data_IF_434993415924
#
_entry.id   IF_434993415924
#
_cell.length_a   1.000
_cell.length_b   1.000
_cell.length_c   1.000
_cell.angle_alpha   90.00
_cell.angle_beta   90.00
_cell.angle_gamma   90.00
#
_symmetry.space_group_name_H-M   'P 1'
#
loop_
_entity.id
_entity.type
_entity.pdbx_description
1 polymer ?
#
# COMPACT_ATOMS: atom_id res chain seq x y z
N UNK A 1 -22.94 34.63 36.52
CA UNK A 1 -23.45 33.76 35.54
C UNK A 1 -23.89 32.80 35.43
N UNK A 2 -24.01 31.82 36.86
CA UNK A 2 -24.65 30.65 37.07
C UNK A 2 -26.63 30.58 36.77
N UNK A 3 -26.57 31.82 37.60
CA UNK A 3 -28.15 32.19 37.13
C UNK A 3 -28.75 32.06 35.64
N UNK A 4 -27.76 32.68 35.28
CA UNK A 4 -28.57 32.59 33.42
C UNK A 4 -28.65 31.14 32.63
N UNK A 5 -27.44 30.33 33.14
CA UNK A 5 -27.68 28.96 32.83
C UNK A 5 -28.25 28.37 33.30
N UNK A 6 -28.65 28.07 34.51
CA UNK A 6 -30.36 27.76 35.00
C UNK A 6 -31.19 27.89 34.96
N UNK A 7 -31.55 29.36 34.62
CA UNK A 7 -33.01 29.93 33.78
C UNK A 7 -33.56 29.47 32.69
N UNK A 8 -32.17 29.35 31.64
CA UNK A 8 -32.04 28.99 30.59
C UNK A 8 -32.71 27.54 29.77
N UNK A 9 -32.33 26.76 31.23
CA UNK A 9 -32.63 25.16 31.13
C UNK A 9 -34.15 24.57 31.64
N UNK A 10 -34.90 25.45 32.36
CA UNK A 10 -35.69 25.61 33.15
C UNK A 10 -36.93 24.92 32.68
N UNK A 11 -37.47 25.11 31.29
CA UNK A 11 -38.08 24.47 30.16
C UNK A 11 -37.97 22.86 29.95
N UNK A 12 -37.07 22.10 29.69
CA UNK A 12 -35.94 20.94 29.26
C UNK A 12 -36.47 20.62 31.00
N UNK A 13 -35.98 20.99 31.98
CA UNK A 13 -36.40 20.65 33.42
C UNK A 13 -37.47 20.11 33.88
N UNK A 14 -38.75 21.01 33.15
CA UNK A 14 -39.96 20.66 33.54
C UNK A 14 -40.44 20.09 32.71
N UNK A 15 -40.11 19.68 31.42
CA UNK A 15 -40.72 19.18 30.84
C UNK A 15 -39.69 17.16 30.36
N UNK A 16 -38.96 17.13 31.67
CA UNK A 16 -37.98 16.10 32.29
C UNK A 16 -37.48 15.29 30.65
N UNK A 17 -36.89 16.23 30.09
CA UNK A 17 -35.90 16.16 28.98
C UNK A 17 -34.16 16.13 29.48
N UNK A 18 -34.03 16.41 30.63
CA UNK A 18 -32.41 16.42 30.57
C UNK A 18 -31.86 15.31 31.08
N UNK A 19 -30.90 15.25 31.05
CA UNK A 19 -29.98 13.87 31.55
C UNK A 19 -30.04 14.37 32.94
N UNK A 20 -29.64 12.95 34.45
CA UNK A 20 -30.01 12.88 35.39
C UNK A 20 -28.55 13.84 36.13
N UNK A 21 -27.67 13.91 35.62
CA UNK A 21 -26.87 14.62 36.48
C UNK A 21 -27.17 16.64 36.80
N UNK A 22 -27.60 16.82 35.10
CA UNK A 22 -27.67 18.02 35.03
C UNK A 22 -28.73 18.72 35.93
N UNK A 23 -30.15 17.62 35.65
CA UNK A 23 -31.16 18.04 37.11
C UNK A 23 -30.96 18.18 37.73
N UNK A 24 -29.74 17.23 38.60
CA UNK A 24 -29.89 17.27 40.03
C UNK A 24 -28.67 18.99 40.20
N UNK A 25 -28.08 19.62 39.80
CA UNK A 25 -27.63 20.53 39.09
C UNK A 25 -28.58 21.95 39.72
N UNK A 26 -29.69 21.48 38.34
CA UNK A 26 -30.56 22.73 38.56
C UNK A 26 -31.72 22.38 40.15
N UNK A 27 -32.17 21.24 40.29
CA UNK A 27 -32.45 21.26 41.99
C UNK A 27 -31.97 21.53 43.31
N UNK A 28 -30.24 21.35 43.06
CA UNK A 28 -29.56 22.26 44.14
C UNK A 28 -29.43 24.03 43.78
N UNK A 29 -29.92 24.62 42.62
CA UNK A 29 -29.67 25.68 42.32
C UNK A 29 -31.11 26.40 42.43
N UNK A 30 -32.32 25.33 42.31
CA UNK A 30 -33.86 25.67 42.73
C UNK A 30 -34.07 25.51 44.55
N UNK A 31 -32.66 25.06 45.48
CA UNK A 31 -32.84 25.40 46.77
C UNK A 31 -32.41 26.78 47.39
N UNK A 32 -31.27 27.32 46.50
CA UNK A 32 -30.99 28.18 47.05
C UNK A 32 -31.29 29.71 46.45
N UNK A 33 -32.14 29.46 45.10
CA UNK A 33 -33.17 31.06 44.27
C UNK A 33 -34.21 30.83 44.18
N UNK A 34 -34.57 31.96 44.80
CA UNK A 34 -36.39 32.19 44.91
C UNK A 34 -37.15 32.31 43.19
N UNK A 35 -36.08 33.32 42.69
CA UNK A 35 -36.66 33.26 41.15
C UNK A 35 -36.75 32.12 40.49
N UNK A 36 -35.92 31.28 40.23
CA UNK A 36 -35.91 30.32 39.86
C UNK A 36 -37.02 29.19 39.58
N UNK A 37 -36.95 28.99 41.23
CA UNK A 37 -38.72 28.23 41.88
C UNK A 37 -39.57 29.04 41.60
N UNK A 38 -39.68 30.47 41.33
CA UNK A 38 -40.81 31.31 40.74
C UNK A 38 -41.16 30.76 39.25
N UNK A 39 -40.03 30.91 38.60
CA UNK A 39 -40.16 30.61 36.83
C UNK A 39 -40.80 29.12 36.78
N UNK A 40 -39.92 27.92 37.25
CA UNK A 40 -40.75 26.80 37.50
C UNK A 40 -41.91 26.70 37.83
N UNK A 41 -42.71 27.49 39.13
CA UNK A 41 -44.16 27.12 39.00
C UNK A 41 -44.45 28.05 38.04
N UNK A 42 -44.70 28.61 37.26
CA UNK A 42 -45.21 29.65 36.04
C UNK A 42 -44.78 28.78 35.10
N UNK A 43 -43.98 27.98 34.27
CA UNK A 43 -43.84 27.07 33.75
C UNK A 43 -44.86 25.96 33.59
N UNK A 44 -44.82 25.27 35.11
CA UNK A 44 -45.53 24.00 35.55
C UNK A 44 -47.34 24.42 35.65
N UNK A 45 -47.44 25.78 35.74
CA UNK A 45 -49.21 26.33 35.34
C UNK A 45 -49.14 26.21 33.97
N UNK A 46 -48.76 27.08 33.38
CA UNK A 46 -48.75 27.07 31.75
C UNK A 46 -49.17 25.70 30.54
N UNK A 47 -47.42 25.08 31.62
CA UNK A 47 -48.43 23.43 30.92
C UNK A 47 -49.42 22.97 31.67
N UNK A 48 -50.04 23.08 32.45
CA UNK A 48 -51.16 22.67 33.01
C UNK A 48 -52.16 23.19 32.35
N UNK A 49 -52.78 24.14 32.21
CA UNK A 49 -53.90 24.94 31.40
C UNK A 49 -53.28 24.12 29.86
N UNK A 50 -52.32 24.00 28.85
CA UNK A 50 -51.91 23.64 27.47
C UNK A 50 -52.79 22.10 27.55
N UNK A 51 -52.05 21.35 28.82
CA UNK A 51 -52.75 20.20 28.82
C UNK A 51 -54.31 19.89 29.24
N UNK A 52 -54.63 21.08 29.72
CA UNK A 52 -56.37 20.95 29.94
C UNK A 52 -57.00 21.18 28.38
N UNK A 53 -56.25 21.40 27.58
CA UNK A 53 -56.82 22.21 26.20
C UNK A 53 -57.77 20.40 25.74
N UNK A 54 -58.70 20.75 25.16
CA UNK A 54 -59.48 19.77 24.13
C UNK A 54 -58.60 19.27 23.47
N UNK A 55 -58.32 17.27 23.34
CA UNK A 55 -57.08 16.97 22.57
C UNK A 55 -58.41 16.72 21.55
N UNK A 56 -57.63 17.10 20.45
CA UNK A 56 -58.22 16.51 18.87
C UNK A 56 -58.64 15.45 18.83
N UNK A 57 -59.81 14.78 18.56
CA UNK A 57 -59.48 13.31 17.98
C UNK A 57 -59.42 13.03 16.91
N UNK A 58 -58.60 12.07 16.54
CA UNK A 58 -57.87 11.51 15.52
C UNK A 58 -59.04 10.80 14.86
N UNK A 59 -59.00 11.05 13.32
CA UNK A 59 -59.87 10.86 12.62
C UNK A 59 -60.15 9.12 12.40
N UNK A 60 -61.09 8.60 12.62
CA UNK A 60 -61.43 6.99 12.09
C UNK A 60 -60.40 6.27 11.17
N UNK A 61 -60.05 6.89 10.70
CA UNK A 61 -59.14 6.10 9.70
C UNK A 61 -57.30 5.72 9.88
N UNK A 62 -57.58 6.85 11.04
CA UNK A 62 -55.70 8.10 10.98
C UNK A 62 -54.45 6.18 11.38
N UNK A 63 -55.08 5.63 12.24
CA UNK A 63 -54.42 4.34 12.78
C UNK A 63 -53.98 3.44 11.32
N UNK A 64 -55.25 3.61 10.52
CA UNK A 64 -55.58 2.59 9.20
C UNK A 64 -54.33 2.82 8.20
N UNK A 65 -54.46 4.75 7.95
CA UNK A 65 -53.48 5.01 7.15
C UNK A 65 -52.29 5.02 7.46
N UNK A 66 -52.04 4.92 8.67
CA UNK A 66 -50.72 5.25 9.34
C UNK A 66 -49.86 3.79 9.02
N UNK A 67 -50.84 2.70 9.63
CA UNK A 67 -50.15 1.39 8.99
C UNK A 67 -50.23 1.28 7.87
N UNK A 68 -51.07 1.31 6.79
CA UNK A 68 -50.80 1.40 5.47
C UNK A 68 -49.43 2.04 4.63
N UNK A 69 -49.17 3.51 5.44
CA UNK A 69 -48.05 4.15 5.20
C UNK A 69 -46.89 3.28 5.52
N UNK A 70 -46.92 2.59 6.84
CA UNK A 70 -45.18 2.11 7.26
C UNK A 70 -44.99 0.85 6.24
N UNK A 71 -46.61 -0.16 6.39
CA UNK A 71 -46.10 -1.08 5.47
C UNK A 71 -45.71 -1.04 4.24
N UNK A 72 -45.90 -0.05 3.02
CA UNK A 72 -45.63 0.70 2.17
C UNK A 72 -43.85 0.51 1.81
N UNK A 73 -43.91 1.60 2.72
CA UNK A 73 -42.11 1.64 3.00
C UNK A 73 -41.44 0.40 3.55
N UNK A 74 -42.16 -0.53 4.23
CA UNK A 74 -41.21 -1.66 4.19
C UNK A 74 -41.56 -2.74 3.17
N UNK A 75 -42.90 -2.85 2.60
CA UNK A 75 -42.63 -3.69 1.29
C UNK A 75 -41.89 -3.07 0.32
N UNK A 76 -41.70 -2.07 0.34
CA UNK A 76 -40.63 -0.94 -1.27
C UNK A 76 -39.16 -1.57 -1.09
N UNK A 77 -38.72 -1.69 0.26
CA UNK A 77 -37.24 -2.00 0.79
C UNK A 77 -36.91 -3.47 0.93
N UNK A 78 -38.20 -4.30 1.14
CA UNK A 78 -37.95 -5.52 1.27
C UNK A 78 -37.87 -5.49 -0.65
N UNK A 79 -38.81 -5.42 -0.95
CA UNK A 79 -39.08 -5.68 -2.68
C UNK A 79 -37.24 -5.20 -3.64
N UNK A 80 -36.73 -3.86 -3.01
CA UNK A 80 -35.55 -3.48 -3.54
C UNK A 80 -34.53 -4.61 -3.23
N UNK A 81 -34.69 -4.86 -1.40
CA UNK A 81 -33.24 -5.54 -1.61
C UNK A 81 -33.37 -7.31 -2.24
N UNK A 82 -34.38 -7.95 -2.41
CA UNK A 82 -34.89 -8.91 -2.89
C UNK A 82 -34.49 -9.39 -4.45
N UNK A 83 -34.96 -7.90 -4.60
CA UNK A 83 -35.04 -7.65 -6.57
C UNK A 83 -33.18 -7.20 -6.83
N UNK A 84 -32.82 -6.98 -5.81
CA UNK A 84 -31.19 -6.96 -5.86
C UNK A 84 -30.05 -8.16 -5.75
N UNK A 85 -30.99 -9.61 -5.32
CA UNK A 85 -30.19 -10.00 -4.47
C UNK A 85 -30.69 -11.38 -5.94
N UNK A 86 -31.40 -10.80 -6.49
CA UNK A 86 -31.57 -11.97 -7.07
C UNK A 86 -31.11 -11.53 -9.00
N UNK A 87 -31.15 -10.60 -8.91
CA UNK A 87 -30.85 -9.85 -10.19
C UNK A 87 -29.22 -9.95 -10.04
N UNK A 88 -28.35 -9.77 -9.18
CA UNK A 88 -26.79 -9.63 -8.81
C UNK A 88 -26.47 -11.33 -9.67
N UNK A 89 -25.71 -11.48 -10.84
CA UNK A 89 -25.66 -12.66 -11.79
C UNK A 89 -24.80 -12.83 -11.13
N UNK A 90 -24.56 -14.33 -11.04
CA UNK A 90 -23.86 -15.18 -10.38
C UNK A 90 -22.10 -14.93 -11.51
N UNK A 91 -22.26 -14.35 -12.78
CA UNK A 91 -21.54 -14.10 -13.46
C UNK A 91 -20.68 -12.21 -12.98
N UNK A 92 -21.40 -11.62 -12.50
CA UNK A 92 -20.78 -10.59 -11.87
C UNK A 92 -19.51 -10.92 -10.84
N UNK A 93 -20.06 -11.95 -9.96
CA UNK A 93 -18.76 -12.56 -8.65
C UNK A 93 -18.18 -13.38 -9.60
N UNK A 94 -17.99 -13.35 -10.06
CA UNK A 94 -16.80 -14.35 -11.38
C UNK A 94 -16.33 -13.20 -11.85
N UNK A 95 -16.30 -12.51 -12.56
CA UNK A 95 -15.55 -11.16 -12.84
C UNK A 95 -14.92 -10.26 -11.49
N UNK A 96 -15.47 -9.86 -10.83
CA UNK A 96 -14.69 -9.04 -9.59
C UNK A 96 -13.57 -10.37 -8.71
N UNK A 97 -13.85 -11.72 -8.95
CA UNK A 97 -13.01 -12.58 -8.40
C UNK A 97 -11.42 -12.82 -9.18
N UNK A 98 -11.68 -13.03 -10.65
CA UNK A 98 -11.10 -13.00 -11.88
C UNK A 98 -10.03 -11.63 -11.75
N UNK A 99 -10.66 -10.91 -11.15
CA UNK A 99 -9.85 -9.32 -11.29
C UNK A 99 -9.13 -9.37 -10.59
N UNK A 100 -9.75 -9.63 -9.05
CA UNK A 100 -8.60 -9.80 -7.57
C UNK A 100 -7.82 -10.55 -7.54
N UNK A 101 -7.65 -12.01 -8.11
CA UNK A 101 -7.15 -12.79 -8.69
C UNK A 101 -5.68 -12.66 -9.36
N UNK A 102 -6.42 -12.29 -10.89
CA UNK A 102 -5.33 -11.79 -11.90
C UNK A 102 -4.59 -10.51 -11.21
N UNK A 103 -5.11 -9.55 -10.65
CA UNK A 103 -4.52 -8.42 -10.21
C UNK A 103 -3.69 -8.90 -8.75
N UNK A 104 -3.91 -10.18 -8.11
CA UNK A 104 -2.84 -10.46 -7.11
C UNK A 104 -2.11 -11.29 -7.80
N UNK A 105 -1.89 -12.39 -8.46
CA UNK A 105 -0.88 -12.95 -9.34
C UNK A 105 -0.38 -11.80 -9.95
N UNK A 106 -0.35 -10.97 -10.68
CA UNK A 106 0.21 -9.69 -11.44
C UNK A 106 1.17 -9.04 -10.44
N UNK A 107 0.92 -8.84 -9.54
CA UNK A 107 0.87 -8.14 -7.83
C UNK A 107 2.13 -8.93 -7.82
N UNK A 108 2.38 -10.47 -7.33
CA UNK A 108 3.11 -11.32 -7.30
C UNK A 108 3.98 -11.40 -7.86
N UNK A 109 3.86 -11.95 -9.15
CA UNK A 109 4.94 -12.08 -10.13
C UNK A 109 5.79 -10.44 -10.32
N UNK A 110 5.18 -9.19 -10.46
CA UNK A 110 5.78 -8.07 -10.28
C UNK A 110 6.96 -8.43 -9.06
N UNK A 111 6.56 -8.69 -8.34
CA UNK A 111 7.56 -8.53 -6.37
C UNK A 111 8.13 -9.54 -6.72
N UNK A 112 7.75 -10.48 -7.32
CA UNK A 112 8.88 -12.04 -6.76
C UNK A 112 9.74 -12.05 -8.52
N UNK A 113 9.84 -11.38 -9.14
CA UNK A 113 10.73 -11.03 -10.22
C UNK A 113 11.73 -10.19 -9.81
N UNK A 114 11.29 -9.07 -9.20
CA UNK A 114 12.12 -8.14 -8.73
C UNK A 114 12.84 -8.48 -7.47
N UNK A 115 13.43 -9.65 -7.14
CA UNK A 115 14.66 -9.32 -6.84
C UNK A 115 15.59 -9.19 -7.73
N UNK A 116 16.31 -7.68 -8.12
CA UNK A 116 17.35 -7.43 -8.66
C UNK A 116 18.54 -8.46 -7.64
N UNK A 117 19.33 -9.03 -8.28
CA UNK A 117 20.29 -9.76 -7.48
C UNK A 117 21.43 -8.39 -8.43
N UNK A 118 21.26 -7.65 -7.48
CA UNK A 118 21.85 -6.37 -7.85
C UNK A 118 23.78 -7.33 -6.43
N UNK A 119 23.73 -8.71 -7.02
CA UNK A 119 25.33 -8.53 -7.03
C UNK A 119 26.15 -8.17 -8.64
N UNK A 120 26.84 -6.75 -7.68
CA UNK A 120 28.09 -6.17 -8.46
C UNK A 120 28.58 -7.14 -9.60
N UNK A 121 28.80 -7.59 -10.64
CA UNK A 121 29.29 -8.56 -11.42
C UNK A 121 30.58 -8.15 -10.70
N UNK A 122 31.48 -9.12 -10.79
CA UNK A 122 32.63 -8.71 -10.15
C UNK A 122 33.60 -8.62 -11.58
N UNK A 123 34.27 -7.17 -11.54
CA UNK A 123 34.72 -6.68 -12.11
C UNK A 123 36.62 -7.01 -12.31
N UNK A 124 37.02 -7.45 -13.55
CA UNK A 124 38.09 -7.80 -13.55
C UNK A 124 38.54 -6.72 -13.97
N UNK A 125 40.16 -6.41 -14.16
CA UNK A 125 40.73 -5.38 -14.32
C UNK A 125 42.07 -5.94 -15.34
N UNK A 126 42.01 -5.71 -16.44
CA UNK A 126 43.38 -5.86 -17.71
C UNK A 126 44.16 -4.83 -17.63
N UNK A 127 45.50 -4.64 -18.10
CA UNK A 127 46.19 -3.50 -17.95
C UNK A 127 46.31 -3.56 -19.56
N UNK A 128 46.54 -4.58 -20.40
CA UNK A 128 47.01 -4.61 -21.61
C UNK A 128 46.00 -5.29 -23.02
N UNK A 129 46.28 -4.57 -24.02
CA UNK A 129 45.57 -5.99 -24.67
C UNK A 129 45.46 -7.62 -24.91
N UNK A 130 46.77 -7.87 -24.56
CA UNK A 130 47.55 -9.07 -24.03
C UNK A 130 46.39 -9.70 -23.09
N UNK A 131 46.71 -9.52 -22.06
CA UNK A 131 45.78 -10.13 -20.86
C UNK A 131 44.61 -9.61 -20.79
N UNK A 132 44.17 -9.10 -21.81
CA UNK A 132 42.69 -9.41 -22.36
C UNK A 132 42.31 -10.53 -23.09
N UNK A 133 43.58 -10.65 -24.09
CA UNK A 133 43.22 -11.98 -24.98
C UNK A 133 43.69 -13.38 -23.69
N UNK A 134 44.47 -13.14 -23.07
CA UNK A 134 45.11 -14.02 -21.95
C UNK A 134 43.64 -14.24 -21.22
N UNK A 135 43.12 -13.68 -20.59
CA UNK A 135 42.11 -13.97 -19.60
C UNK A 135 40.60 -14.79 -21.05
N UNK A 136 40.22 -14.17 -21.58
CA UNK A 136 39.49 -14.80 -22.85
C UNK A 136 39.61 -15.78 -23.58
N UNK A 137 41.05 -15.67 -23.12
CA UNK A 137 41.46 -17.52 -23.74
C UNK A 137 40.86 -18.62 -22.72
N UNK A 138 41.46 -18.09 -21.69
CA UNK A 138 40.92 -18.86 -20.33
C UNK A 138 39.43 -19.26 -20.18
N UNK A 139 39.16 -18.38 -20.34
CA UNK A 139 36.90 -18.14 -20.52
C UNK A 139 36.81 -19.28 -21.87
N UNK A 140 37.25 -18.91 -22.85
CA UNK A 140 36.95 -20.31 -23.44
C UNK A 140 37.29 -21.71 -23.22
N UNK A 141 38.31 -21.38 -22.95
CA UNK A 141 38.58 -23.11 -22.29
C UNK A 141 38.42 -23.55 -21.17
N UNK A 142 37.58 -22.93 -19.97
CA UNK A 142 36.84 -22.99 -19.05
C UNK A 142 35.70 -23.04 -19.29
N UNK A 143 34.85 -23.30 -20.91
CA UNK A 143 33.47 -23.63 -21.35
C UNK A 143 32.96 -22.71 -21.26
N UNK A 144 33.37 -21.35 -21.09
CA UNK A 144 33.09 -19.92 -20.50
C UNK A 144 32.23 -19.37 -22.29
N UNK A 145 31.51 -18.37 -22.26
CA UNK A 145 31.34 -17.79 -23.31
C UNK A 145 31.65 -16.97 -23.38
N UNK A 146 32.78 -15.94 -24.22
CA UNK A 146 32.76 -14.33 -24.30
C UNK A 146 32.08 -13.72 -25.28
N UNK A 147 31.58 -12.62 -24.86
CA UNK A 147 30.60 -11.31 -25.32
C UNK A 147 31.39 -9.71 -25.27
N UNK A 148 31.17 -9.50 -26.47
CA UNK A 148 31.85 -7.90 -26.47
C UNK A 148 30.01 -7.33 -26.79
N UNK A 149 30.00 -6.24 -25.85
CA UNK A 149 28.52 -5.39 -26.68
C UNK A 149 27.40 -6.34 -26.42
N UNK A 150 27.24 -7.36 -25.73
CA UNK A 150 26.25 -8.35 -26.00
C UNK A 150 26.26 -9.21 -26.97
N UNK A 151 27.35 -9.18 -27.71
CA UNK A 151 27.34 -10.00 -28.68
C UNK A 151 28.80 -11.46 -28.83
N UNK A 152 28.10 -12.74 -29.11
CA UNK A 152 29.24 -14.00 -29.02
C UNK A 152 30.34 -13.72 -29.63
N UNK A 153 31.45 -13.73 -28.97
CA UNK A 153 32.81 -13.72 -29.74
C UNK A 153 33.21 -15.15 -29.68
N UNK A 154 33.79 -15.75 -31.14
CA UNK A 154 34.87 -16.80 -30.85
C UNK A 154 35.80 -16.86 -30.92
N UNK A 155 36.69 -17.83 -30.46
CA UNK A 155 38.38 -17.86 -29.83
C UNK A 155 39.24 -17.44 -31.20
N UNK A 156 38.85 -17.17 -32.32
CA UNK A 156 39.83 -16.68 -33.18
C UNK A 156 39.64 -15.03 -33.63
N UNK A 157 38.58 -14.53 -33.04
CA UNK A 157 38.48 -13.20 -32.87
C UNK A 157 39.96 -12.16 -32.44
N UNK A 158 39.74 -11.11 -33.11
CA UNK A 158 40.48 -10.53 -32.47
C UNK A 158 39.66 -9.49 -31.65
N UNK A 159 40.57 -9.26 -30.35
CA UNK A 159 39.84 -8.65 -29.39
C UNK A 159 41.05 -7.49 -28.77
N UNK A 160 40.53 -5.72 -29.59
CA UNK A 160 40.80 -4.96 -29.25
C UNK A 160 40.87 -4.32 -27.24
N UNK A 161 41.45 -3.65 -27.14
CA UNK A 161 41.09 -2.99 -25.50
C UNK A 161 40.07 -2.33 -25.26
N UNK A 162 38.40 -3.00 -25.30
CA UNK A 162 37.35 -3.48 -25.36
C UNK A 162 36.86 -4.01 -23.68
N UNK A 163 35.59 -2.99 -23.47
CA UNK A 163 34.95 -4.29 -22.33
C UNK A 163 34.84 -5.26 -22.62
N UNK A 164 34.80 -6.47 -22.01
CA UNK A 164 34.10 -7.95 -22.51
C UNK A 164 33.64 -8.43 -21.27
N UNK A 165 32.52 -9.36 -21.52
CA UNK A 165 31.61 -9.98 -20.64
C UNK A 165 31.89 -11.11 -20.67
N UNK A 166 32.45 -12.24 -19.88
CA UNK A 166 32.20 -13.48 -19.78
C UNK A 166 30.97 -14.03 -19.28
N UNK A 167 30.58 -14.67 -19.74
CA UNK A 167 29.20 -15.70 -19.13
C UNK A 167 29.41 -17.17 -19.17
N UNK A 168 28.76 -17.26 -17.90
CA UNK A 168 29.45 -18.65 -17.55
C UNK A 168 28.56 -19.25 -16.78
N UNK A 169 28.47 -20.76 -16.99
CA UNK A 169 27.35 -21.52 -15.14
C UNK A 169 28.64 -21.91 -14.36
N UNK A 170 27.65 -22.43 -13.36
CA UNK A 170 28.74 -22.61 -11.63
C UNK A 170 30.10 -23.53 -12.35
N UNK A 171 29.65 -24.57 -12.91
CA UNK A 171 31.23 -25.79 -12.80
C UNK A 171 32.57 -25.14 -13.54
N UNK A 172 31.76 -24.14 -14.97
CA UNK A 172 32.77 -23.20 -15.46
C UNK A 172 33.47 -22.09 -14.75
N UNK A 173 32.33 -21.44 -13.46
CA UNK A 173 33.18 -20.50 -12.75
C UNK A 173 34.40 -20.68 -12.01
N UNK A 174 34.74 -22.82 -11.54
CA UNK A 174 35.87 -23.01 -10.87
C UNK A 174 36.59 -23.17 -11.60
N UNK A 175 36.81 -23.18 -12.73
CA UNK A 175 37.54 -23.81 -13.83
C UNK A 175 38.18 -22.68 -14.35
N UNK A 176 37.91 -21.49 -14.69
CA UNK A 176 38.18 -20.36 -14.71
C UNK A 176 38.61 -19.67 -13.79
N UNK A 177 37.89 -19.94 -12.38
CA UNK A 177 39.14 -19.52 -11.44
C UNK A 177 40.11 -19.99 -11.20
N UNK A 178 40.45 -21.17 -11.02
CA UNK A 178 41.90 -22.00 -10.91
C UNK A 178 42.81 -20.87 -12.06
N UNK A 179 42.36 -21.22 -13.72
CA UNK A 179 43.10 -20.64 -14.82
C UNK A 179 43.50 -19.25 -14.59
N UNK A 180 42.82 -17.98 -14.23
CA UNK A 180 43.48 -16.87 -13.95
C UNK A 180 43.78 -16.59 -12.80
N UNK A 181 44.07 -17.66 -11.44
CA UNK A 181 44.73 -17.19 -10.57
C UNK A 181 46.97 -17.47 -10.88
N UNK A 182 47.24 -18.20 -11.82
CA UNK A 182 48.50 -17.93 -12.54
C UNK A 182 48.72 -16.44 -13.08
N UNK A 183 47.40 -15.82 -13.36
CA UNK A 183 47.49 -14.67 -14.26
C UNK A 183 47.52 -13.30 -13.50
N UNK A 184 47.74 -13.50 -12.43
CA UNK A 184 47.43 -12.70 -11.48
C UNK A 184 46.26 -12.19 -10.94
N UNK A 185 45.31 -12.29 -11.73
CA UNK A 185 43.88 -12.14 -11.76
C UNK A 185 42.88 -13.02 -11.37
N UNK A 186 42.90 -12.66 -9.22
CA UNK A 186 42.13 -13.52 -8.73
C UNK A 186 40.65 -13.29 -8.41
N UNK A 187 39.48 -14.60 -8.79
CA UNK A 187 38.19 -14.14 -8.99
C UNK A 187 37.71 -14.71 -7.78
N UNK A 188 36.47 -14.13 -6.95
CA UNK A 188 36.01 -14.27 -5.73
C UNK A 188 35.58 -15.13 -5.87
N UNK A 189 35.36 -16.25 -4.53
CA UNK A 189 34.04 -17.41 -4.62
C UNK A 189 32.96 -17.02 -5.22
N UNK A 190 32.84 -18.49 -5.66
CA UNK A 190 31.32 -18.88 -6.74
C UNK A 190 29.87 -18.05 -5.55
N UNK A 191 29.58 -17.19 -6.61
CA UNK A 191 28.47 -16.46 -6.25
C UNK A 191 27.03 -17.72 -5.62
N UNK A 192 26.10 -17.86 -4.77
CA UNK A 192 25.36 -18.53 -3.69
C UNK A 192 23.97 -18.03 -5.20
N UNK A 193 23.87 -19.21 -6.23
CA UNK A 193 22.40 -19.18 -6.83
C UNK A 193 23.04 -20.19 -8.15
N UNK A 194 21.63 -20.61 -8.60
CA UNK A 194 21.83 -21.60 -9.57
C UNK A 194 21.19 -20.69 -10.91
N UNK A 195 22.22 -21.00 -12.03
CA UNK A 195 21.78 -20.08 -12.69
C UNK A 195 23.19 -19.59 -13.75
N UNK A 196 22.90 -18.72 -14.96
CA UNK A 196 24.80 -17.72 -15.59
C UNK A 196 24.95 -17.28 -15.04
N UNK A 197 26.42 -17.09 -14.90
CA UNK A 197 26.94 -15.64 -13.83
C UNK A 197 27.92 -14.90 -14.91
N UNK A 198 27.45 -13.64 -14.55
CA UNK A 198 28.69 -12.29 -15.48
C UNK A 198 29.57 -11.75 -14.96
N UNK A 199 30.94 -11.88 -15.59
CA UNK A 199 32.41 -11.50 -15.15
C UNK A 199 32.22 -10.24 -16.34
N UNK A 200 32.59 -9.14 -15.86
CA UNK A 200 33.15 -8.19 -16.51
C UNK A 200 34.42 -8.02 -16.54
N UNK A 201 34.86 -7.91 -17.42
CA UNK A 201 36.51 -7.27 -18.26
C UNK A 201 37.29 -5.97 -18.53
N UNK A 202 37.37 -5.27 -17.84
CA UNK A 202 37.27 -3.54 -17.99
C UNK A 202 39.21 -3.32 -17.99
N UNK A 203 39.53 -3.16 -19.31
CA UNK A 203 41.11 -2.92 -19.89
C UNK A 203 41.36 -1.22 -18.40
N UNK A 204 41.99 -1.46 -17.59
CA UNK A 204 42.14 -0.41 -16.82
C UNK A 204 42.91 1.13 -18.23
N UNK A 205 42.16 1.87 -18.38
CA UNK A 205 42.30 3.28 -18.88
C UNK A 205 43.77 3.85 -18.15
N UNK A 206 44.77 3.42 -19.30
CA UNK A 206 46.29 3.79 -19.28
C UNK A 206 45.73 5.61 -18.45
N UNK A 207 46.26 5.50 -17.21
CA UNK A 207 46.03 7.17 -16.78
C UNK A 207 46.61 7.83 -17.73
N UNK A 208 46.11 8.52 -18.56
CA UNK A 208 47.29 9.64 -19.37
C UNK A 208 47.37 11.04 -18.63
N UNK A 209 49.00 10.57 -18.73
CA UNK A 209 49.80 11.15 -18.03
C UNK A 209 49.66 13.02 -18.13
N UNK A 210 49.24 13.61 -17.21
CA UNK A 210 49.63 15.22 -17.59
C UNK A 210 50.66 15.77 -17.11
N UNK A 211 51.26 16.52 -18.10
CA UNK A 211 52.64 17.40 -18.57
C UNK A 211 53.55 16.63 -18.87
N UNK A 212 53.80 17.59 -19.93
CA UNK A 212 55.16 18.00 -21.01
C UNK A 212 55.08 18.95 -21.68
N UNK A 213 54.84 20.24 -20.64
CA UNK A 213 55.23 21.15 -21.38
C UNK A 213 56.40 21.43 -22.14
N UNK A 214 56.08 22.66 -23.68
CA UNK A 214 57.05 23.48 -24.01
C UNK A 214 56.56 24.99 -24.29
N UNK A 215 57.29 25.57 -23.53
CA UNK A 215 57.65 26.97 -23.88
C UNK A 215 58.69 26.60 -25.17
#
# INVERSE_FOLDING_TARGET
MEHERMSERLSEFVEGTLAAQERQEIETHLASCVECRRDVELLRRTLSLVRGMPRPSAPANFSQALRRRARKGALARASITRWIRLMVPWEAALVVLLVAVGGLCVFQLLTHQIRPVERAAPVLWVQDGEGLRAVARAAWEAGAEVRLLGRRVPPDSFLSATELEILLDGPAWERLRERLLPLGHPLPPRPAGEGLFVIEVKPRAVAARPDGGVD
#
